data_IF_659278175805
#
_entry.id   IF_659278175805
#
_cell.length_a   1.000
_cell.length_b   1.000
_cell.length_c   1.000
_cell.angle_alpha   90.00
_cell.angle_beta   90.00
_cell.angle_gamma   90.00
#
_symmetry.space_group_name_H-M   'P 1'
#
loop_
_entity.id
_entity.type
_entity.pdbx_description
1 polymer ?
#
# COMPACT_ATOMS: atom_id res chain seq x y z
N UNK A 1 15.58 13.41 -9.44
CA UNK A 1 14.88 13.29 -10.40
C UNK A 1 13.76 13.24 -9.66
N UNK A 2 13.28 11.97 -8.81
CA UNK A 2 11.93 11.69 -8.38
C UNK A 2 12.07 12.89 -7.21
N UNK A 3 10.95 13.40 -6.67
CA UNK A 3 10.81 14.43 -5.66
C UNK A 3 9.43 13.73 -4.18
N UNK A 4 8.67 12.96 -4.88
CA UNK A 4 7.67 12.44 -4.29
C UNK A 4 7.21 11.19 -4.50
N UNK A 5 7.76 9.99 -3.50
CA UNK A 5 7.45 8.92 -3.45
C UNK A 5 6.80 8.31 -3.24
N UNK A 6 5.54 7.21 -3.90
CA UNK A 6 4.32 6.86 -2.50
C UNK A 6 4.87 5.20 -3.17
N UNK A 7 5.37 4.84 -1.31
CA UNK A 7 5.42 3.35 -1.33
C UNK A 7 4.06 2.39 -0.79
N UNK A 8 3.32 1.85 -1.57
CA UNK A 8 2.17 0.85 -1.01
C UNK A 8 2.93 -0.53 -0.32
N UNK A 9 2.19 -0.55 0.85
CA UNK A 9 2.53 -1.95 1.56
C UNK A 9 1.58 -2.47 1.91
N UNK A 10 1.61 -4.08 1.61
CA UNK A 10 0.47 -4.94 2.48
C UNK A 10 0.66 -5.57 3.46
N UNK A 11 1.98 -5.20 4.56
CA UNK A 11 2.32 -5.84 5.57
C UNK A 11 3.23 -7.05 4.91
N UNK A 12 3.38 -7.70 3.91
CA UNK A 12 4.23 -8.61 3.76
C UNK A 12 5.64 -8.27 3.82
N UNK A 13 6.38 -9.97 3.76
CA UNK A 13 7.98 -9.43 3.38
C UNK A 13 8.57 -8.92 2.83
N UNK A 14 7.46 -9.45 0.96
CA UNK A 14 8.53 -8.73 -0.11
C UNK A 14 8.17 -6.66 0.36
N UNK A 15 6.77 -6.48 0.66
CA UNK A 15 6.97 -5.49 0.46
C UNK A 15 7.82 -4.62 1.75
N UNK A 16 8.25 -5.46 3.12
CA UNK A 16 9.23 -5.03 3.84
C UNK A 16 10.50 -4.53 3.48
N UNK A 17 11.28 -5.22 2.48
CA UNK A 17 11.73 -5.55 1.47
C UNK A 17 11.62 -3.89 0.60
N UNK A 18 10.57 -3.87 0.29
CA UNK A 18 10.67 -2.75 -0.82
C UNK A 18 10.88 -1.65 -0.18
N UNK A 19 9.86 -1.41 1.49
CA UNK A 19 10.07 -0.61 1.77
C UNK A 19 11.33 0.12 2.02
N UNK A 20 12.19 -0.73 2.55
CA UNK A 20 13.78 -0.21 2.93
C UNK A 20 14.39 0.21 1.19
N UNK A 21 14.27 -0.47 0.40
CA UNK A 21 15.05 0.03 -0.78
C UNK A 21 13.80 1.29 -1.33
N UNK A 22 12.76 1.28 -1.15
CA UNK A 22 12.29 2.80 -1.40
C UNK A 22 12.56 4.01 -0.74
N UNK A 23 12.63 3.53 0.78
CA UNK A 23 13.46 4.27 1.56
C UNK A 23 14.85 4.97 1.36
N UNK A 24 15.75 4.17 0.82
CA UNK A 24 17.28 4.33 0.42
C UNK A 24 17.40 5.40 -0.74
N UNK A 25 16.62 4.80 -1.81
CA UNK A 25 16.35 5.27 -3.00
C UNK A 25 15.68 7.60 -2.72
N UNK A 26 14.39 6.98 -2.06
CA UNK A 26 14.16 8.43 -1.69
C UNK A 26 15.14 9.41 -0.87
N UNK A 27 15.89 9.19 -0.16
CA UNK A 27 16.93 9.29 0.75
C UNK A 27 18.28 10.02 -0.36
N UNK A 28 18.54 9.10 -1.24
CA UNK A 28 19.70 9.28 -2.47
C UNK A 28 19.00 10.92 -3.43
N UNK A 29 18.01 10.52 -3.41
CA UNK A 29 17.12 11.76 -3.82
C UNK A 29 16.76 12.71 -3.63
N UNK A 30 16.93 12.89 -2.05
CA UNK A 30 15.95 14.29 -1.88
C UNK A 30 14.81 14.14 -1.30
N UNK A 31 14.13 13.20 -1.86
CA UNK A 31 12.41 12.76 -2.05
C UNK A 31 12.06 12.55 -0.61
N UNK A 32 10.66 12.93 -1.07
CA UNK A 32 9.95 12.89 0.20
C UNK A 32 8.91 11.52 0.21
N UNK A 33 8.52 10.84 0.95
CA UNK A 33 7.54 9.50 0.68
C UNK A 33 6.13 9.89 1.35
N UNK A 34 5.30 9.01 0.36
CA UNK A 34 4.15 8.53 1.00
C UNK A 34 3.78 7.01 0.91
N UNK A 35 4.33 6.58 2.75
CA UNK A 35 3.37 4.97 2.63
C UNK A 35 2.12 4.96 2.99
N UNK A 36 1.83 4.18 2.05
CA UNK A 36 0.18 3.86 1.65
C UNK A 36 -0.37 2.47 2.25
N UNK A 37 -1.55 1.86 2.57
CA UNK A 37 -1.84 1.33 2.84
C UNK A 37 -3.64 0.78 2.03
N UNK A 38 -3.65 -0.46 1.52
CA UNK A 38 -5.38 -0.12 0.80
C UNK A 38 -6.22 -1.34 1.58
N UNK A 39 -7.10 -0.78 2.83
CA UNK A 39 -7.80 -1.47 3.77
C UNK A 39 -9.16 -2.21 2.78
N UNK A 40 -9.36 -3.17 2.43
CA UNK A 40 -10.62 -3.54 1.99
C UNK A 40 -11.11 -3.65 3.06
N UNK A 41 -13.12 -3.26 2.37
CA UNK A 41 -14.10 -2.73 3.02
C UNK A 41 -14.62 -4.60 3.34
N UNK A 42 -15.35 -4.00 4.44
CA UNK A 42 -15.99 -5.61 4.87
C UNK A 42 -16.69 -6.06 3.94
N UNK A 43 -16.65 -7.56 3.76
CA UNK A 43 -17.85 -8.13 2.88
C UNK A 43 -19.05 -8.24 3.31
N UNK A 44 -19.85 -7.46 2.52
CA UNK A 44 -21.23 -7.54 2.92
C UNK A 44 -22.18 -8.50 2.36
N UNK A 45 -21.68 -9.20 1.10
CA UNK A 45 -22.09 -10.51 0.53
C UNK A 45 -22.48 -11.32 0.54
N UNK A 46 -21.81 -11.68 2.28
CA UNK A 46 -21.67 -13.32 2.92
C UNK A 46 -23.32 -13.99 2.86
N UNK A 47 -24.20 -13.02 3.06
CA UNK A 47 -25.69 -13.88 3.54
C UNK A 47 -26.66 -13.44 2.84
N UNK A 48 -27.39 -14.44 2.06
CA UNK A 48 -28.46 -14.03 1.91
C UNK A 48 -29.71 -13.31 2.43
N UNK A 49 -30.87 -12.77 1.56
CA UNK A 49 -31.40 -12.02 1.89
C UNK A 49 -31.91 -12.12 3.56
N UNK A 50 -32.54 -11.21 4.54
CA UNK A 50 -32.68 -10.69 5.92
C UNK A 50 -31.55 -11.56 6.79
N UNK A 51 -30.28 -11.57 6.21
CA UNK A 51 -29.45 -11.21 7.30
C UNK A 51 -28.89 -10.18 7.74
N UNK A 52 -28.81 -10.12 9.22
CA UNK A 52 -28.41 -8.73 9.41
C UNK A 52 -27.20 -8.32 10.04
N UNK A 53 -26.22 -7.59 9.76
CA UNK A 53 -24.84 -7.81 10.04
C UNK A 53 -24.94 -7.98 12.04
N UNK A 54 -24.51 -8.52 12.57
CA UNK A 54 -24.21 -8.25 14.19
C UNK A 54 -23.55 -7.16 14.29
N UNK A 55 -23.65 -5.74 14.92
CA UNK A 55 -23.18 -4.36 15.06
C UNK A 55 -22.08 -4.66 15.97
N UNK A 56 -21.96 -5.34 16.64
CA UNK A 56 -20.41 -5.74 17.12
C UNK A 56 -19.89 -6.56 16.52
N UNK A 57 -20.15 -7.24 15.93
CA UNK A 57 -18.89 -8.22 14.99
C UNK A 57 -18.42 -7.19 13.51
N UNK A 58 -18.73 -6.63 13.19
CA UNK A 58 -18.96 -5.67 12.12
C UNK A 58 -17.41 -4.89 12.60
N UNK A 59 -17.65 -3.85 13.87
CA UNK A 59 -17.50 -3.20 14.86
C UNK A 59 -15.95 -3.66 14.98
N UNK A 60 -15.68 -4.68 15.40
CA UNK A 60 -14.58 -5.41 15.84
C UNK A 60 -13.71 -5.72 14.22
N UNK A 61 -14.57 -5.95 13.06
CA UNK A 61 -13.39 -6.51 11.99
C UNK A 61 -12.95 -5.30 11.65
N UNK A 62 -13.76 -3.77 11.85
CA UNK A 62 -13.07 -2.43 11.56
C UNK A 62 -12.16 -2.26 12.36
N UNK A 63 -12.22 -2.08 13.59
CA UNK A 63 -11.45 -1.78 14.63
C UNK A 63 -9.77 -2.75 14.47
N UNK A 64 -9.91 -3.86 14.05
CA UNK A 64 -8.73 -5.07 13.24
C UNK A 64 -8.26 -4.50 12.14
N UNK A 65 -9.31 -4.59 11.34
CA UNK A 65 -8.65 -3.74 10.11
C UNK A 65 -7.94 -2.23 10.09
N UNK A 66 -8.91 -1.43 10.68
CA UNK A 66 -7.80 0.01 11.43
C UNK A 66 -6.70 -0.10 11.95
N UNK A 67 -6.19 -1.40 12.95
CA UNK A 67 -4.62 -1.32 13.57
C UNK A 67 -3.99 -1.93 12.90
N UNK A 68 -4.68 -3.20 11.88
CA UNK A 68 -3.18 -3.38 10.70
C UNK A 68 -3.24 -2.78 9.88
N UNK A 69 -3.89 -2.02 9.15
CA UNK A 69 -3.36 -0.56 8.46
C UNK A 69 -2.66 0.52 9.16
N UNK A 70 -3.16 0.71 9.90
CA UNK A 70 -1.81 1.83 11.05
C UNK A 70 -0.57 1.05 11.15
N UNK A 71 -0.50 -0.23 11.34
CA UNK A 71 0.81 -1.04 11.89
C UNK A 71 0.96 -1.19 10.67
N UNK A 72 0.83 -1.51 9.33
CA UNK A 72 1.05 -1.44 7.79
C UNK A 72 1.83 0.36 7.74
N UNK A 73 1.32 1.16 7.77
CA UNK A 73 1.34 2.41 7.53
C UNK A 73 3.15 2.89 8.47
N UNK A 74 2.67 2.73 9.46
CA UNK A 74 4.11 2.45 10.85
C UNK A 74 5.33 1.70 10.32
N UNK A 75 5.21 0.71 9.74
CA UNK A 75 6.75 0.29 8.98
C UNK A 75 7.31 1.39 8.08
N UNK A 76 6.33 2.21 7.39
CA UNK A 76 7.07 2.69 6.02
C UNK A 76 7.44 3.78 7.08
N UNK A 77 6.82 4.75 7.90
CA UNK A 77 7.42 5.85 9.07
C UNK A 77 8.16 5.31 9.61
N UNK A 78 8.23 4.35 10.36
CA UNK A 78 9.40 3.93 10.73
C UNK A 78 10.87 4.12 10.25
N UNK A 79 10.66 3.04 9.36
CA UNK A 79 12.12 3.43 7.92
C UNK A 79 12.52 4.58 7.56
N UNK A 80 11.44 5.89 7.21
CA UNK A 80 11.52 6.90 6.63
C UNK A 80 12.55 7.39 8.01
N UNK A 81 11.80 7.53 9.04
CA UNK A 81 12.26 8.31 10.55
C UNK A 81 13.73 8.19 10.72
N UNK A 82 13.88 6.76 10.50
CA UNK A 82 15.10 6.27 10.54
C UNK A 82 16.73 6.57 9.39
N UNK A 83 16.13 6.84 8.47
CA UNK A 83 16.71 7.39 7.20
C UNK A 83 16.48 8.45 7.09
N UNK A 84 16.14 9.23 7.96
CA UNK A 84 15.64 10.76 8.12
C UNK A 84 15.23 11.48 6.75
N UNK A 85 14.07 10.56 5.89
CA UNK A 85 13.48 11.03 5.17
C UNK A 85 11.81 11.53 5.38
N UNK A 86 11.72 12.94 4.64
CA UNK A 86 10.43 13.35 4.97
C UNK A 86 9.03 12.55 4.83
N UNK A 87 8.08 12.22 5.36
CA UNK A 87 7.46 10.92 5.36
C UNK A 87 5.91 11.12 5.69
N UNK A 88 4.54 10.74 5.10
CA UNK A 88 3.40 10.70 5.14
C UNK A 88 2.27 9.48 4.93
N UNK A 89 1.67 9.27 5.73
CA UNK A 89 1.17 8.26 5.80
C UNK A 89 -0.53 8.32 5.57
N UNK A 90 -1.03 7.11 4.43
CA UNK A 90 -2.31 7.30 3.86
C UNK A 90 -2.85 6.08 3.85
N UNK A 91 -4.25 6.10 4.17
CA UNK A 91 -4.95 4.80 4.49
C UNK A 91 -5.97 5.04 3.88
N UNK A 92 -6.51 4.38 2.49
CA UNK A 92 -7.77 4.04 1.85
C UNK A 92 -8.61 3.11 1.92
N UNK A 93 -10.01 3.06 2.05
CA UNK A 93 -10.82 1.88 2.10
C UNK A 93 -10.84 1.74 0.60
N UNK A 94 -11.01 0.68 -0.10
CA UNK A 94 -11.39 -0.07 -1.75
C UNK A 94 -11.22 -1.40 -1.92
N UNK A 95 -12.42 -1.10 -2.64
CA UNK A 95 -12.08 -3.20 -3.28
C UNK A 95 -11.18 -3.08 -4.37
N UNK A 96 -10.47 -2.50 -4.38
CA UNK A 96 -10.04 -2.23 -5.65
C UNK A 96 -8.48 -1.76 -5.45
N UNK A 97 -7.48 -2.57 -5.08
CA UNK A 97 -6.41 -2.23 -4.25
C UNK A 97 -5.40 -1.09 -5.48
N UNK A 98 -5.45 -1.78 -6.52
CA UNK A 98 -4.57 -1.21 -7.64
C UNK A 98 -5.17 0.38 -7.79
N UNK A 99 -6.05 0.28 -8.24
CA UNK A 99 -7.20 2.05 -8.38
C UNK A 99 -6.33 2.92 -6.92
N UNK A 100 -6.76 2.38 -6.14
CA UNK A 100 -6.43 3.04 -4.64
C UNK A 100 -4.97 3.26 -4.44
N UNK A 101 -3.98 2.59 -5.32
CA UNK A 101 -2.63 3.05 -5.63
C UNK A 101 -2.55 3.65 -6.06
N UNK A 102 -2.66 3.96 -7.52
CA UNK A 102 -2.98 4.84 -8.50
C UNK A 102 -3.47 6.40 -7.90
N UNK A 103 -4.47 6.38 -7.39
CA UNK A 103 -5.48 7.51 -7.18
C UNK A 103 -4.78 8.32 -6.07
N UNK A 104 -4.62 7.11 -5.03
CA UNK A 104 -3.29 7.71 -4.29
C UNK A 104 -2.07 8.48 -4.59
N UNK A 105 -1.67 7.85 -5.30
CA UNK A 105 -0.54 8.58 -5.79
C UNK A 105 -0.94 9.95 -6.66
N UNK A 106 -1.89 10.22 -7.78
CA UNK A 106 -2.21 11.58 -7.96
C UNK A 106 -2.98 12.14 -6.88
N UNK A 107 -3.50 11.82 -5.97
CA UNK A 107 -4.02 12.92 -5.23
C UNK A 107 -3.22 13.43 -3.97
N UNK A 108 -1.99 12.23 -3.86
CA UNK A 108 -0.75 13.09 -3.14
C UNK A 108 0.41 13.79 -3.69
N UNK A 109 0.03 13.92 -4.94
CA UNK A 109 0.91 14.32 -6.04
C UNK A 109 2.47 13.46 -6.32
N UNK A 110 2.49 12.14 -6.09
CA UNK A 110 3.45 11.19 -6.41
C UNK A 110 3.97 11.50 -7.82
N UNK A 111 5.31 11.59 -7.58
CA UNK A 111 5.65 11.88 -9.11
C UNK A 111 6.79 10.46 -9.48
N UNK A 112 6.83 9.81 -8.84
CA UNK A 112 6.50 7.86 -8.97
C UNK A 112 5.85 6.91 -7.70
N UNK A 113 5.63 5.66 -8.40
CA UNK A 113 5.36 5.06 -7.33
C UNK A 113 6.51 3.51 -6.93
N UNK A 114 6.60 3.56 -6.04
CA UNK A 114 8.22 1.97 -5.93
C UNK A 114 7.18 1.07 -5.12
N UNK A 115 6.91 -0.21 -5.45
CA UNK A 115 6.16 -1.11 -5.24
C UNK A 115 7.16 -2.54 -5.61
N UNK A 116 6.71 -3.63 -4.25
CA UNK A 116 7.18 -4.64 -4.04
C UNK A 116 6.12 -5.57 -5.53
N UNK A 117 7.40 -6.72 -6.07
CA UNK A 117 7.01 -7.06 -7.42
C UNK A 117 5.69 -8.63 -6.50
N UNK A 118 5.42 -8.63 -5.41
CA UNK A 118 4.47 -9.84 -5.04
C UNK A 118 4.01 -9.21 -3.66
N UNK A 119 2.94 -9.48 -3.18
CA UNK A 119 2.62 -9.03 -1.74
C UNK A 119 2.31 -10.46 -1.19
N UNK A 120 1.08 -10.78 -0.30
CA UNK A 120 1.01 -11.87 0.38
C UNK A 120 0.72 -13.23 -0.57
N UNK A 121 0.05 -12.96 -1.55
CA UNK A 121 -0.86 -13.90 -2.28
C UNK A 121 0.20 -14.06 -3.63
N UNK A 122 1.37 -13.68 -2.89
CA UNK A 122 2.61 -13.87 -4.45
C UNK A 122 3.02 -15.22 -4.51
N UNK A 123 2.93 -15.87 -5.83
CA UNK A 123 3.78 -16.94 -5.94
C UNK A 123 5.06 -17.14 -6.27
N UNK A 124 6.03 -18.05 -5.26
CA UNK A 124 7.71 -17.76 -6.34
C UNK A 124 7.84 -17.84 -7.52
N UNK A 125 8.32 -17.20 -8.02
CA UNK A 125 8.60 -16.88 -9.33
C UNK A 125 8.95 -15.45 -10.40
N UNK A 126 8.66 -15.96 -11.67
CA UNK A 126 9.04 -14.81 -12.80
C UNK A 126 7.77 -14.06 -12.62
N UNK A 127 6.71 -14.43 -12.34
CA UNK A 127 5.15 -13.54 -12.43
C UNK A 127 5.30 -12.57 -11.32
N UNK A 128 4.87 -11.35 -12.00
CA UNK A 128 4.46 -10.61 -10.88
C UNK A 128 3.41 -10.31 -10.36
N UNK A 129 3.13 -10.09 -8.98
CA UNK A 129 1.79 -9.89 -8.63
C UNK A 129 0.89 -9.10 -9.19
N UNK A 130 -1.19 -9.61 -8.95
CA UNK A 130 -1.83 -9.42 -9.67
C UNK A 130 -2.45 -7.76 -9.41
N UNK A 131 -1.78 -7.18 -8.22
CA UNK A 131 -2.03 -6.00 -7.81
C UNK A 131 -0.99 -4.89 -8.86
N UNK A 132 0.71 -5.74 -8.91
CA UNK A 132 1.56 -4.43 -9.44
C UNK A 132 1.77 -4.78 -11.07
N UNK A 133 1.07 -5.95 -11.74
CA UNK A 133 0.63 -5.78 -12.95
C UNK A 133 -0.47 -4.27 -13.55
N UNK A 134 -1.60 -4.43 -12.55
CA UNK A 134 -2.60 -3.58 -12.78
C UNK A 134 -2.16 -2.31 -12.58
N UNK A 135 -1.35 -1.85 -11.09
CA UNK A 135 -0.45 -0.84 -11.24
C UNK A 135 0.12 -0.14 -12.69
N UNK A 136 1.37 -1.03 -13.16
CA UNK A 136 2.13 -0.98 -14.48
C UNK A 136 1.56 -0.56 -15.50
N UNK A 137 0.29 -1.17 -15.72
CA UNK A 137 -0.63 -1.14 -17.01
C UNK A 137 -1.57 0.05 -16.45
N UNK A 138 -1.76 0.13 -15.55
CA UNK A 138 -3.17 1.38 -15.50
C UNK A 138 -2.25 2.76 -14.93
N UNK A 139 -1.29 2.67 -14.78
CA UNK A 139 -0.45 4.45 -14.05
C UNK A 139 0.33 4.81 -15.01
N UNK A 140 -0.17 5.88 -15.01
CA UNK A 140 0.25 7.14 -15.58
C UNK A 140 1.70 7.76 -15.26
N UNK A 141 1.99 7.49 -14.31
CA UNK A 141 3.08 8.08 -13.09
C UNK A 141 4.01 6.90 -12.94
N UNK A 142 5.30 7.37 -13.17
CA UNK A 142 6.34 5.89 -12.94
C UNK A 142 6.16 4.76 -12.16
N UNK A 143 6.85 4.03 -12.32
CA UNK A 143 6.28 2.73 -11.35
C UNK A 143 7.46 1.76 -11.21
N UNK A 144 8.40 1.99 -10.49
CA UNK A 144 9.60 1.35 -10.25
C UNK A 144 9.02 -0.15 -9.44
N UNK A 145 9.41 -1.52 -9.79
CA UNK A 145 9.07 -2.76 -9.64
C UNK A 145 10.34 -3.29 -8.75
N UNK A 146 10.02 -3.39 -7.18
CA UNK A 146 11.21 -4.01 -6.68
C UNK A 146 11.38 -6.02 -6.45
N UNK A 147 12.61 -6.03 -6.65
CA UNK A 147 12.34 -7.66 -6.83
C UNK A 147 13.38 -8.25 -5.69
#
# INVERSE_FOLDING_TARGET
MFKHILIPTDGSRTAAKAIKAGIQLAKEMGARVTGFYAQEPLPLHIHGEGYIADKELVAEFEKRAAEYAAKCVAEVSDAAKAAGVPFEGVVLKSQSPHKAIIDAAKQQKCDAIFIASHGHKGLTGLVLGSVTQKVLVNSEIPVLVFR
#
